data_IF_647650660330
#
_entry.id   IF_647650660330
#
_cell.length_a   1.000
_cell.length_b   1.000
_cell.length_c   1.000
_cell.angle_alpha   90.00
_cell.angle_beta   90.00
_cell.angle_gamma   90.00
#
_symmetry.space_group_name_H-M   'P 1'
#
loop_
_entity.id
_entity.type
_entity.pdbx_description
1 polymer ?
#
# COMPACT_ATOMS: atom_id res chain seq x y z
N UNK A 1 18.02 -39.20 4.10
CA UNK A 1 17.34 -38.06 4.69
C UNK A 1 17.88 -37.01 4.98
N UNK A 2 17.32 -36.23 4.09
CA UNK A 2 17.63 -34.90 3.98
C UNK A 2 16.99 -33.99 5.54
N UNK A 3 17.92 -33.94 6.36
CA UNK A 3 17.97 -33.02 6.98
C UNK A 3 17.59 -31.60 5.87
N UNK A 4 16.48 -31.25 5.76
CA UNK A 4 16.21 -29.96 5.20
C UNK A 4 16.31 -28.96 6.22
N UNK A 5 17.99 -28.56 6.32
CA UNK A 5 18.35 -27.53 6.92
C UNK A 5 17.59 -26.20 5.84
N UNK A 6 16.67 -26.19 6.29
CA UNK A 6 16.62 -24.73 5.77
C UNK A 6 17.13 -23.86 6.58
N UNK A 7 17.82 -23.03 5.98
CA UNK A 7 18.94 -21.91 6.30
C UNK A 7 17.88 -21.07 7.46
N UNK A 8 19.01 -20.62 8.30
CA UNK A 8 17.98 -20.09 9.77
C UNK A 8 17.59 -18.87 9.02
N UNK A 9 16.33 -18.62 8.85
CA UNK A 9 15.60 -17.37 8.58
C UNK A 9 16.07 -15.83 9.13
N UNK A 10 16.73 -16.21 10.77
CA UNK A 10 17.51 -15.60 11.24
C UNK A 10 18.87 -14.40 10.49
N UNK A 11 19.76 -15.26 9.89
CA UNK A 11 20.66 -15.01 9.34
C UNK A 11 20.72 -14.46 7.98
N UNK A 12 19.50 -14.67 7.07
CA UNK A 12 19.32 -13.90 5.86
C UNK A 12 18.50 -12.22 6.23
N UNK A 13 17.95 -11.91 7.19
CA UNK A 13 17.84 -11.23 7.69
C UNK A 13 18.19 -9.64 7.77
N UNK A 14 17.84 -8.70 7.57
CA UNK A 14 18.67 -7.38 7.87
C UNK A 14 18.67 -7.46 9.42
N UNK A 15 19.71 -6.36 9.84
CA UNK A 15 19.78 -6.23 11.20
C UNK A 15 18.29 -5.86 11.74
N UNK A 16 18.15 -6.44 13.39
CA UNK A 16 16.78 -6.07 13.52
C UNK A 16 15.78 -6.93 13.42
N UNK A 17 16.04 -8.11 12.20
CA UNK A 17 15.62 -9.64 11.98
C UNK A 17 14.25 -9.55 11.51
N UNK A 18 13.42 -8.57 11.86
CA UNK A 18 11.54 -8.76 11.57
C UNK A 18 11.17 -8.12 10.27
N UNK A 19 10.34 -8.72 9.73
CA UNK A 19 10.15 -7.81 8.63
C UNK A 19 8.83 -8.24 8.31
N UNK A 20 8.09 -7.13 8.02
CA UNK A 20 6.99 -7.27 7.75
C UNK A 20 6.35 -8.18 6.43
N UNK A 21 5.64 -9.12 6.01
CA UNK A 21 5.97 -10.01 5.08
C UNK A 21 4.46 -9.87 4.29
N UNK A 22 3.42 -9.87 5.20
CA UNK A 22 2.05 -9.29 4.21
C UNK A 22 0.79 -9.02 5.09
N UNK A 23 0.19 -8.49 4.66
CA UNK A 23 -1.69 -8.06 5.51
C UNK A 23 -2.34 -7.93 4.97
N UNK A 24 -3.78 -8.59 5.31
CA UNK A 24 -4.64 -8.64 4.80
C UNK A 24 -5.08 -7.20 5.04
N UNK A 25 -6.02 -6.52 3.62
CA UNK A 25 -6.67 -5.59 3.16
C UNK A 25 -8.19 -5.89 3.07
N UNK A 26 -8.59 -5.60 3.83
CA UNK A 26 -10.37 -5.84 4.43
C UNK A 26 -11.21 -5.28 2.39
N UNK A 27 -11.89 -6.31 2.16
CA UNK A 27 -12.70 -4.92 0.58
C UNK A 27 -13.88 -5.35 1.12
N UNK A 28 -14.92 -4.85 -0.01
CA UNK A 28 -16.47 -5.42 -0.10
C UNK A 28 -16.20 -6.13 -1.41
N UNK A 29 -15.48 -5.46 -2.35
CA UNK A 29 -15.08 -6.05 -3.64
C UNK A 29 -13.66 -6.12 -4.10
N UNK A 30 -13.04 -7.62 -3.73
CA UNK A 30 -11.65 -7.73 -3.75
C UNK A 30 -10.91 -7.30 -4.78
N UNK A 31 -11.49 -7.50 -6.06
CA UNK A 31 -11.07 -7.32 -7.23
C UNK A 31 -10.67 -5.88 -7.71
N UNK A 32 -12.02 -5.00 -7.17
CA UNK A 32 -11.83 -3.97 -7.73
C UNK A 32 -10.91 -3.07 -6.57
N UNK A 33 -10.62 -3.43 -5.22
CA UNK A 33 -10.23 -2.66 -4.34
C UNK A 33 -8.44 -3.39 -4.74
N UNK A 34 -7.87 -4.32 -5.34
CA UNK A 34 -6.97 -4.66 -5.53
C UNK A 34 -6.42 -3.83 -6.95
N UNK A 35 -7.45 -4.07 -7.73
CA UNK A 35 -6.92 -3.32 -9.06
C UNK A 35 -6.74 -2.19 -9.00
N UNK A 36 -7.90 -1.16 -7.99
CA UNK A 36 -7.67 0.29 -8.00
C UNK A 36 -5.77 0.19 -7.59
N UNK A 37 -5.86 0.13 -6.70
CA UNK A 37 -4.22 0.40 -5.61
C UNK A 37 -3.30 -0.15 -6.93
N UNK A 38 -3.41 -1.32 -7.64
CA UNK A 38 -2.53 -1.68 -8.68
C UNK A 38 -2.42 -0.62 -9.83
N UNK A 39 -3.43 0.25 -10.21
CA UNK A 39 -3.35 0.99 -10.99
C UNK A 39 -2.61 2.71 -10.46
N UNK A 40 -3.12 2.72 -9.35
CA UNK A 40 -2.41 4.16 -8.78
C UNK A 40 -0.77 3.90 -8.39
N UNK A 41 -0.67 2.80 -8.11
CA UNK A 41 0.75 2.59 -7.68
C UNK A 41 1.37 1.99 -8.87
N UNK A 42 0.69 1.54 -9.82
CA UNK A 42 1.46 0.99 -11.20
C UNK A 42 2.53 -0.56 -10.84
N UNK A 43 1.12 -1.11 -10.18
CA UNK A 43 1.69 -2.77 -9.48
C UNK A 43 0.82 -3.59 -10.49
N UNK A 44 0.82 -4.80 -10.48
CA UNK A 44 0.57 -5.82 -11.02
C UNK A 44 -0.27 -6.61 -10.07
N UNK A 45 -1.71 -6.96 -10.03
CA UNK A 45 -2.41 -7.74 -9.33
C UNK A 45 -1.97 -8.90 -9.71
N UNK A 46 -1.60 -10.06 -8.27
CA UNK A 46 -1.38 -11.27 -8.61
C UNK A 46 -2.27 -12.66 -8.90
N UNK A 47 -1.90 -13.77 -8.79
CA UNK A 47 -3.33 -14.47 -8.92
C UNK A 47 -3.82 -14.94 -7.60
N UNK A 48 -4.87 -15.66 -7.30
CA UNK A 48 -5.53 -15.55 -6.29
C UNK A 48 -5.17 -16.16 -5.79
N UNK A 49 -5.05 -16.31 -4.17
CA UNK A 49 -4.46 -17.29 -3.43
C UNK A 49 -5.70 -17.44 -2.05
N UNK A 50 -6.39 -18.97 -1.66
CA UNK A 50 -7.67 -18.84 -1.59
C UNK A 50 -8.41 -17.61 -1.64
N UNK A 51 -8.73 -17.31 -0.19
CA UNK A 51 -9.87 -16.00 -0.13
C UNK A 51 -8.72 -14.64 -0.71
N UNK A 52 -7.82 -14.67 -0.90
CA UNK A 52 -6.89 -13.74 -0.87
C UNK A 52 -6.91 -13.31 -1.81
N UNK A 53 -6.59 -12.14 -2.76
CA UNK A 53 -6.05 -10.92 -4.30
C UNK A 53 -5.24 -10.66 -3.28
N UNK A 54 -3.91 -11.39 -4.08
CA UNK A 54 -2.47 -10.52 -3.63
C UNK A 54 -2.08 -9.38 -4.22
N UNK A 55 -1.14 -8.21 -3.85
CA UNK A 55 -0.75 -7.12 -4.32
C UNK A 55 0.39 -6.99 -3.93
N UNK A 56 1.36 -7.53 -4.70
CA UNK A 56 3.00 -7.83 -4.18
C UNK A 56 3.48 -6.02 -4.13
N UNK A 57 4.34 -5.71 -3.21
CA UNK A 57 4.79 -4.40 -3.27
C UNK A 57 6.69 -4.60 -3.30
N UNK A 58 7.12 -3.60 -3.68
CA UNK A 58 8.46 -3.94 -4.29
C UNK A 58 9.43 -4.27 -3.36
N UNK A 59 9.10 -4.43 -2.31
CA UNK A 59 9.79 -4.88 -0.99
C UNK A 59 9.61 -5.77 -0.70
N UNK A 60 9.03 -6.59 -1.31
CA UNK A 60 8.99 -8.13 -0.95
C UNK A 60 7.62 -8.13 0.09
N UNK A 61 6.96 -7.37 0.54
CA UNK A 61 5.61 -7.21 1.22
C UNK A 61 4.26 -7.47 0.32
N UNK A 62 3.27 -7.89 0.48
CA UNK A 62 2.19 -8.51 -0.24
C UNK A 62 1.08 -7.66 0.78
N UNK A 63 0.25 -7.07 -0.14
CA UNK A 63 -1.21 -6.79 0.33
C UNK A 63 -2.37 -7.93 0.01
N UNK A 64 -2.58 -8.84 0.78
CA UNK A 64 -3.81 -9.67 0.32
C UNK A 64 -4.90 -9.21 0.62
N UNK A 65 -5.51 -8.39 -0.43
CA UNK A 65 -7.00 -8.21 -0.49
C UNK A 65 -8.09 -9.62 -0.19
N UNK A 66 -8.88 -9.20 1.47
CA UNK A 66 -9.83 -10.20 1.76
C UNK A 66 -11.15 -9.91 1.51
N UNK A 67 -12.35 -10.42 1.00
CA UNK A 67 -13.75 -9.99 0.43
C UNK A 67 -14.46 -9.70 1.73
N UNK A 68 -15.17 -8.97 2.19
CA UNK A 68 -15.97 -9.07 2.77
C UNK A 68 -17.78 -7.90 2.90
N UNK A 69 -18.37 -8.75 1.78
CA UNK A 69 -19.40 -8.25 0.91
C UNK A 69 -20.26 -7.55 2.06
N UNK A 70 -20.50 -8.40 2.85
CA UNK A 70 -21.93 -8.14 3.54
C UNK A 70 -21.64 -7.23 5.26
N UNK A 71 -20.28 -6.87 5.64
CA UNK A 71 -20.14 -6.29 6.94
C UNK A 71 -18.93 -5.20 6.57
N UNK A 72 -19.89 -3.84 7.48
CA UNK A 72 -18.99 -2.39 7.46
C UNK A 72 -17.42 -2.85 7.56
N UNK A 73 -16.67 -1.94 6.62
CA UNK A 73 -15.30 -2.08 6.66
C UNK A 73 -14.74 -0.69 7.51
N UNK A 74 -13.94 -1.36 8.76
CA UNK A 74 -13.31 -0.11 9.25
C UNK A 74 -12.18 0.36 8.72
N UNK A 75 -12.19 1.53 8.24
CA UNK A 75 -10.74 2.54 7.94
C UNK A 75 -9.70 2.40 8.08
N UNK A 76 -8.54 1.86 7.44
CA UNK A 76 -7.61 1.58 8.40
C UNK A 76 -6.51 2.63 7.48
N UNK A 77 -4.91 2.60 7.77
CA UNK A 77 -3.98 3.77 7.20
C UNK A 77 -2.80 2.87 6.39
N UNK A 78 -3.02 2.99 5.09
CA UNK A 78 -1.29 2.34 4.99
C UNK A 78 -0.55 3.25 4.06
N UNK A 79 0.50 3.47 4.46
CA UNK A 79 1.79 4.28 4.02
C UNK A 79 2.60 3.53 2.67
N UNK A 80 2.94 4.04 1.79
CA UNK A 80 4.10 3.64 1.06
C UNK A 80 4.91 4.59 0.25
N UNK A 81 5.76 4.34 0.98
CA UNK A 81 7.27 5.13 0.37
C UNK A 81 7.32 4.27 -1.45
N UNK A 82 7.32 5.57 -2.25
CA UNK A 82 7.75 5.42 -3.81
C UNK A 82 8.95 6.31 -4.08
N UNK A 83 9.46 6.01 -4.79
CA UNK A 83 10.96 6.67 -5.78
C UNK A 83 10.08 7.99 -6.35
N UNK A 84 11.27 9.01 -5.63
CA UNK A 84 10.41 10.49 -6.15
C UNK A 84 10.24 10.84 -7.81
N UNK A 85 10.74 10.25 -8.80
CA UNK A 85 10.40 10.20 -9.94
C UNK A 85 9.22 9.29 -10.39
N UNK A 86 8.72 8.60 -9.19
CA UNK A 86 7.14 7.83 -9.21
C UNK A 86 6.31 8.63 -8.89
N UNK A 87 6.69 9.40 -8.26
CA UNK A 87 5.52 10.41 -7.60
C UNK A 87 4.02 11.30 -8.41
N UNK A 88 4.92 11.62 -9.17
CA UNK A 88 4.30 12.56 -10.30
C UNK A 88 3.06 11.61 -11.04
N UNK A 89 3.61 10.36 -11.45
CA UNK A 89 2.98 9.26 -12.20
C UNK A 89 1.67 8.88 -11.42
N UNK A 90 2.04 8.39 -10.14
CA UNK A 90 0.98 8.25 -9.24
C UNK A 90 -0.42 9.53 -8.86
N UNK A 91 0.00 10.65 -8.98
CA UNK A 91 -0.65 12.09 -9.05
C UNK A 91 -1.62 12.45 -10.01
N UNK A 92 -0.84 11.30 -11.15
CA UNK A 92 -1.73 11.87 -12.04
C UNK A 92 -2.34 10.91 -12.59
N UNK A 93 -2.54 9.62 -12.17
CA UNK A 93 -3.26 8.82 -12.03
C UNK A 93 -4.93 8.69 -11.22
N UNK A 94 -4.28 9.04 -9.83
CA UNK A 94 -5.70 9.57 -9.07
C UNK A 94 -6.23 10.99 -10.17
N UNK A 95 -5.99 11.48 -10.13
CA UNK A 95 -6.45 12.42 -11.26
C UNK A 95 -7.41 12.16 -12.39
N UNK A 96 -6.58 10.90 -13.15
CA UNK A 96 -7.20 10.64 -14.55
C UNK A 96 -8.24 9.87 -14.04
N UNK A 97 -8.64 9.18 -12.96
CA UNK A 97 -9.19 8.40 -12.21
C UNK A 97 -10.42 9.08 -11.64
N UNK A 98 -10.35 10.62 -11.37
CA UNK A 98 -11.19 11.10 -10.70
C UNK A 98 -11.20 11.17 -8.93
N UNK A 99 -10.08 10.84 -8.83
CA UNK A 99 -9.91 10.32 -7.05
C UNK A 99 -9.56 11.84 -6.61
N UNK A 100 -10.10 12.28 -5.48
CA UNK A 100 -9.36 13.31 -5.05
C UNK A 100 -7.96 13.14 -4.35
N UNK A 101 -7.20 13.82 -3.93
CA UNK A 101 -5.82 13.54 -3.17
C UNK A 101 -5.56 14.90 -2.40
N UNK A 102 -4.95 14.69 -1.04
CA UNK A 102 -4.80 15.93 0.11
C UNK A 102 -3.54 15.55 0.32
N UNK A 103 -3.26 17.07 1.22
CA UNK A 103 -2.20 17.31 1.57
C UNK A 103 -2.13 16.49 2.91
N UNK A 104 -2.87 16.37 3.65
CA UNK A 104 -2.89 15.72 4.86
C UNK A 104 -3.91 14.92 5.30
N UNK A 105 -3.84 13.89 6.72
CA UNK A 105 -4.18 12.64 6.90
C UNK A 105 -5.70 13.31 7.09
N UNK A 106 -6.01 14.21 6.89
CA UNK A 106 -7.42 14.70 7.58
C UNK A 106 -8.39 14.81 6.89
N UNK A 107 -7.89 15.00 5.22
CA UNK A 107 -8.89 15.32 3.94
C UNK A 107 -8.98 16.69 4.36
N UNK A 108 -8.54 17.71 5.00
CA UNK A 108 -8.65 19.24 4.70
C UNK A 108 -8.02 19.79 3.91
N UNK A 109 -7.20 19.18 2.76
CA UNK A 109 -6.65 20.26 1.78
C UNK A 109 -6.37 19.40 0.65
N UNK A 110 -7.64 19.26 -0.07
CA UNK A 110 -8.00 18.80 -1.39
C UNK A 110 -7.33 19.24 -2.59
N UNK A 111 -6.31 18.45 -3.96
CA UNK A 111 -5.99 19.16 -4.53
C UNK A 111 -4.68 19.08 -4.21
N UNK A 112 -3.87 18.98 -2.89
CA UNK A 112 -2.63 19.45 -2.65
C UNK A 112 -1.68 18.35 -2.16
N UNK A 113 -0.59 18.65 -2.24
CA UNK A 113 0.43 17.66 -1.67
C UNK A 113 1.11 18.18 -0.53
N UNK A 114 1.96 17.24 0.13
CA UNK A 114 2.90 17.75 1.57
C UNK A 114 3.96 17.74 0.94
N UNK A 115 5.02 18.37 1.49
CA UNK A 115 6.73 18.07 1.71
C UNK A 115 7.29 18.00 2.82
N UNK A 116 6.72 16.60 3.49
CA UNK A 116 7.03 16.48 5.00
C UNK A 116 8.28 15.52 4.73
N UNK A 117 9.45 15.58 5.85
CA UNK A 117 10.44 15.20 5.99
C UNK A 117 11.24 15.31 4.64
N UNK A 118 11.50 16.18 3.85
CA UNK A 118 11.97 16.97 2.73
C UNK A 118 11.62 16.44 1.48
N UNK A 119 10.44 15.65 1.60
CA UNK A 119 10.14 14.63 0.80
C UNK A 119 8.59 15.21 -0.13
N UNK A 120 7.94 14.89 -0.77
CA UNK A 120 6.48 14.66 -1.17
C UNK A 120 5.59 13.51 -0.79
N UNK A 121 4.08 13.86 -0.64
CA UNK A 121 3.21 13.03 0.08
C UNK A 121 2.09 13.60 -0.23
N UNK A 122 0.90 12.63 -0.20
CA UNK A 122 -0.48 12.67 -0.60
C UNK A 122 -1.05 11.90 0.20
N UNK A 123 -2.52 11.97 0.24
CA UNK A 123 -3.61 10.61 0.77
C UNK A 123 -4.66 11.09 0.00
N UNK A 124 -5.02 9.71 0.22
CA UNK A 124 -6.26 9.04 -0.81
C UNK A 124 -7.38 8.40 -0.17
N UNK A 125 -8.43 8.15 -0.68
CA UNK A 125 -9.02 6.64 -0.05
C UNK A 125 -8.98 5.82 -1.10
N UNK A 126 -8.99 4.56 -0.81
CA UNK A 126 -9.07 3.47 -1.70
C UNK A 126 -10.92 3.38 -1.64
N UNK A 127 -11.52 2.38 -2.66
CA UNK A 127 -13.05 2.25 -2.79
C UNK A 127 -13.42 1.98 -1.10
N UNK A 128 -13.05 1.49 -0.29
CA UNK A 128 -13.61 0.70 0.74
C UNK A 128 -13.39 1.98 2.13
N UNK A 129 -12.66 2.97 1.53
CA UNK A 129 -12.13 4.55 2.91
C UNK A 129 -11.40 3.98 2.80
N UNK A 130 -10.36 3.43 2.64
CA UNK A 130 -9.10 2.92 3.46
C UNK A 130 -8.19 4.12 3.30
N UNK A 131 -7.47 4.90 4.44
CA UNK A 131 -7.06 6.02 4.15
C UNK A 131 -5.24 5.64 3.50
N UNK A 132 -4.98 5.94 2.05
CA UNK A 132 -3.60 5.41 1.59
C UNK A 132 -2.96 6.60 1.84
N UNK A 133 -2.04 6.73 1.34
CA UNK A 133 -0.32 7.47 1.48
C UNK A 133 0.32 7.51 0.71
N UNK A 134 0.68 8.12 -0.19
CA UNK A 134 2.12 8.02 -0.71
C UNK A 134 3.21 9.30 -0.23
N UNK A 135 4.78 8.44 -0.16
CA UNK A 135 5.14 9.62 0.05
C UNK A 135 6.86 9.29 -0.31
N UNK A 136 7.78 10.15 -0.66
CA UNK A 136 9.01 9.89 -1.15
C UNK A 136 10.04 9.64 -0.27
N UNK A 137 9.68 10.34 1.01
CA UNK A 137 10.86 9.97 2.09
C UNK A 137 10.43 9.74 2.86
N UNK A 138 11.24 8.61 3.77
CA UNK A 138 10.38 8.35 5.41
C UNK A 138 10.69 8.89 6.26
N UNK A 139 9.37 8.45 7.38
CA UNK A 139 9.28 9.43 8.29
C UNK A 139 10.41 9.57 9.20
N UNK A 140 10.60 10.45 9.55
CA UNK A 140 11.90 10.34 10.66
C UNK A 140 11.44 10.99 12.19
N UNK A 141 10.91 9.49 12.90
CA UNK A 141 10.76 9.63 14.03
C UNK A 141 11.45 9.79 15.17
N UNK A 142 11.23 10.17 15.78
CA UNK A 142 11.97 11.07 17.45
C UNK A 142 12.67 9.47 18.01
#
# INVERSE_FOLDING_TARGET
>A
MSTDQQPSLASELPPGGVQLNHTAVYAHDRHLSAEFLSVVLGLKVGAPFGPFLPLDLGNGVTLDFYEKRAEPIQSQHYAFLVPDERFDAVIARLEALGVTYYADPGHTEPGRINRLFGGRGAYFDDPDGHNMEVMTRPYVRP
#
